data_IF_949095583568
#
_entry.id   IF_949095583568
#
_cell.length_a   1.000
_cell.length_b   1.000
_cell.length_c   1.000
_cell.angle_alpha   90.00
_cell.angle_beta   90.00
_cell.angle_gamma   90.00
#
_symmetry.space_group_name_H-M   'P 1'
#
loop_
_entity.id
_entity.type
_entity.pdbx_description
1 polymer ?
#
# COMPACT_ATOMS: atom_id res chain seq x y z
N UNK A 1 17.13 18.31 17.91
CA UNK A 1 16.53 17.23 18.43
C UNK A 1 15.49 16.70 17.44
N UNK A 2 15.61 15.96 16.92
CA UNK A 2 14.15 15.69 16.60
C UNK A 2 13.67 14.10 17.03
N UNK A 3 12.33 13.68 18.01
CA UNK A 3 11.76 12.87 18.35
C UNK A 3 11.55 12.05 17.01
N UNK A 4 11.56 11.29 16.94
CA UNK A 4 11.42 10.48 16.05
C UNK A 4 10.35 9.54 15.96
N UNK A 5 9.67 9.21 17.15
CA UNK A 5 8.14 9.39 17.75
C UNK A 5 7.38 10.39 17.10
N UNK A 6 7.73 11.19 17.65
CA UNK A 6 6.87 12.53 17.24
C UNK A 6 6.62 12.16 15.57
N UNK A 7 8.16 12.14 14.83
CA UNK A 7 7.87 12.75 13.58
C UNK A 7 6.79 11.20 12.82
N UNK A 8 6.64 10.05 13.37
CA UNK A 8 5.64 8.71 12.66
C UNK A 8 4.65 9.35 13.49
N UNK A 9 4.47 9.82 14.35
CA UNK A 9 2.75 10.06 14.76
C UNK A 9 2.10 11.56 14.04
N UNK A 10 3.15 12.59 13.57
CA UNK A 10 2.60 13.34 12.81
C UNK A 10 2.28 13.12 11.58
N UNK A 11 2.96 11.78 11.05
CA UNK A 11 2.71 11.28 9.56
C UNK A 11 1.10 10.56 9.49
N UNK A 12 0.98 10.07 11.03
CA UNK A 12 -0.07 8.96 11.12
C UNK A 12 -1.34 10.30 11.36
N UNK A 13 -1.09 11.29 11.92
CA UNK A 13 -2.23 12.30 12.22
C UNK A 13 -2.67 13.29 11.02
N UNK A 14 -1.53 13.25 10.03
CA UNK A 14 -1.47 13.58 8.37
C UNK A 14 -2.02 12.34 7.72
N UNK A 15 -2.43 11.10 7.83
CA UNK A 15 -2.98 9.96 6.93
C UNK A 15 -4.33 9.99 7.63
N UNK A 16 -4.61 10.03 8.74
CA UNK A 16 -6.01 10.63 9.58
C UNK A 16 -6.77 11.14 8.81
N UNK A 17 -6.31 12.64 8.90
CA UNK A 17 -6.83 14.28 8.30
C UNK A 17 -7.01 13.91 6.66
N UNK A 18 -5.92 13.23 6.27
CA UNK A 18 -6.11 13.48 4.73
C UNK A 18 -6.97 12.26 4.43
N UNK A 19 -7.50 11.15 5.30
CA UNK A 19 -8.92 10.08 5.38
C UNK A 19 -9.89 10.86 5.59
N UNK A 20 -10.54 12.11 5.59
CA UNK A 20 -11.39 13.00 6.01
C UNK A 20 -11.63 12.95 7.55
N UNK A 21 -10.63 12.56 8.45
CA UNK A 21 -10.84 12.69 9.73
C UNK A 21 -10.81 14.36 10.13
N UNK A 22 -11.28 15.13 11.16
CA UNK A 22 -11.55 16.25 11.88
C UNK A 22 -9.78 16.83 12.08
N UNK A 23 -9.44 18.05 11.88
CA UNK A 23 -8.14 18.26 12.00
C UNK A 23 -7.73 18.17 13.56
N UNK A 24 -8.44 17.85 14.83
CA UNK A 24 -8.20 17.62 16.14
C UNK A 24 -8.76 16.08 16.18
N UNK A 25 -7.64 15.69 15.51
CA UNK A 25 -7.74 13.87 15.88
C UNK A 25 -7.71 13.52 17.49
N UNK A 26 -7.92 12.68 18.00
CA UNK A 26 -7.79 12.09 19.55
C UNK A 26 -6.29 11.89 19.69
N UNK A 27 -5.78 12.71 20.78
CA UNK A 27 -4.34 11.64 20.74
C UNK A 27 -4.36 10.51 21.74
N UNK A 28 -5.83 9.63 22.00
CA UNK A 28 -5.47 8.64 22.06
C UNK A 28 -5.73 7.38 21.08
N UNK A 29 -6.63 8.12 19.73
CA UNK A 29 -6.31 7.46 18.53
C UNK A 29 -5.15 7.29 17.93
N UNK A 30 -4.34 8.36 18.21
CA UNK A 30 -2.88 8.77 17.58
C UNK A 30 -1.82 7.81 17.94
N UNK A 31 -1.90 7.71 19.52
CA UNK A 31 -1.39 6.27 20.19
C UNK A 31 -1.55 5.29 19.90
N UNK A 32 -2.91 4.39 19.90
CA UNK A 32 -3.29 3.49 19.53
C UNK A 32 -2.81 3.18 18.49
N UNK A 33 -2.97 3.82 17.05
CA UNK A 33 -2.63 3.73 15.54
C UNK A 33 -1.03 3.26 16.03
N UNK A 34 -0.06 4.29 16.37
CA UNK A 34 1.49 4.39 16.44
C UNK A 34 1.92 3.15 17.46
N UNK A 35 1.38 2.76 18.18
CA UNK A 35 1.24 1.36 18.90
C UNK A 35 1.21 0.16 18.15
N UNK A 36 0.56 0.32 17.34
CA UNK A 36 -0.09 -0.82 16.54
C UNK A 36 1.49 -0.96 15.24
N UNK A 37 1.50 -0.07 14.87
CA UNK A 37 2.34 0.34 14.15
C UNK A 37 3.44 -0.34 14.49
N UNK A 38 3.92 0.10 15.32
CA UNK A 38 5.50 0.06 15.99
C UNK A 38 5.48 -1.55 16.49
N UNK A 39 4.31 -2.49 17.04
CA UNK A 39 4.14 -3.97 16.83
C UNK A 39 4.17 -4.33 15.84
N UNK A 40 3.73 -3.98 14.56
CA UNK A 40 3.74 -4.80 13.22
C UNK A 40 5.16 -4.34 12.37
N UNK A 41 6.20 -3.60 13.36
CA UNK A 41 7.14 -3.29 12.29
C UNK A 41 8.21 -4.01 13.05
N UNK A 42 7.83 -4.10 14.71
CA UNK A 42 8.54 -5.21 14.94
C UNK A 42 8.46 -6.33 14.92
N UNK A 43 7.34 -7.24 14.92
CA UNK A 43 7.36 -8.31 14.17
C UNK A 43 7.72 -8.87 12.97
N UNK A 44 7.45 -7.38 11.91
CA UNK A 44 8.51 -7.93 10.18
C UNK A 44 9.96 -8.17 10.67
N UNK A 45 10.80 -7.13 11.95
CA UNK A 45 12.05 -7.65 12.22
C UNK A 45 12.55 -8.66 12.36
N UNK A 46 11.30 -9.55 13.07
CA UNK A 46 11.79 -10.56 13.35
C UNK A 46 12.09 -11.78 12.14
N UNK A 47 11.43 -11.08 11.38
CA UNK A 47 11.93 -12.26 10.07
C UNK A 47 12.62 -11.39 9.06
N UNK A 48 13.30 -10.25 9.31
CA UNK A 48 14.35 -9.73 8.71
C UNK A 48 15.71 -9.89 9.21
N UNK A 49 16.70 -9.43 8.70
CA UNK A 49 17.91 -9.19 9.16
C UNK A 49 18.07 -8.28 9.76
N UNK A 50 18.90 -8.37 11.02
CA UNK A 50 19.30 -7.26 11.25
C UNK A 50 21.01 -6.75 10.93
N UNK A 51 21.34 -7.41 10.00
CA UNK A 51 22.72 -7.02 9.75
C UNK A 51 22.67 -6.57 7.75
N UNK A 52 21.86 -6.53 6.90
CA UNK A 52 21.40 -6.13 5.62
C UNK A 52 20.21 -5.73 5.84
N UNK A 53 19.99 -4.66 4.55
CA UNK A 53 18.75 -4.00 4.20
C UNK A 53 17.78 -4.96 3.91
N UNK A 54 16.58 -4.68 3.80
CA UNK A 54 15.65 -6.11 3.25
C UNK A 54 15.41 -5.44 1.83
N UNK A 55 15.78 -6.87 1.34
CA UNK A 55 15.15 -6.76 -0.40
C UNK A 55 13.91 -7.19 -0.40
N UNK A 56 13.27 -7.20 -1.89
CA UNK A 56 12.23 -7.85 -2.90
C UNK A 56 11.93 -9.04 -1.51
N UNK A 57 12.96 -9.93 -2.13
CA UNK A 57 12.70 -11.70 -1.64
C UNK A 57 12.81 -11.92 -0.41
N UNK A 58 12.96 -10.67 0.68
CA UNK A 58 12.83 -10.87 2.24
C UNK A 58 11.48 -10.73 2.60
N UNK A 59 10.80 -9.67 1.92
CA UNK A 59 9.79 -9.21 2.12
C UNK A 59 8.16 -9.85 1.67
N UNK A 60 8.61 -10.88 0.60
CA UNK A 60 8.01 -10.90 -0.15
C UNK A 60 7.78 -12.67 0.68
N UNK A 61 8.89 -13.27 1.35
CA UNK A 61 8.90 -14.09 2.07
C UNK A 61 7.95 -13.84 3.22
N UNK A 62 7.97 -12.89 4.14
CA UNK A 62 7.73 -12.01 5.40
C UNK A 62 6.73 -12.36 5.22
N UNK A 63 5.47 -11.48 3.98
CA UNK A 63 4.66 -11.83 3.34
C UNK A 63 3.77 -13.12 3.11
N UNK A 64 4.29 -13.93 2.91
CA UNK A 64 3.91 -15.32 1.98
C UNK A 64 2.44 -15.78 2.67
N UNK A 65 2.36 -15.58 4.30
CA UNK A 65 1.01 -15.88 5.14
C UNK A 65 0.03 -14.60 5.18
N UNK A 66 0.16 -13.52 4.12
CA UNK A 66 -0.33 -12.46 4.53
C UNK A 66 -0.84 -11.68 3.19
N UNK A 67 -2.23 -12.43 3.00
CA UNK A 67 -2.45 -12.13 1.00
C UNK A 67 -3.04 -10.41 1.06
N UNK A 68 -3.27 -10.08 2.11
CA UNK A 68 -3.49 -8.44 1.86
C UNK A 68 -2.52 -7.93 1.56
N UNK A 69 -1.28 -8.02 2.07
CA UNK A 69 0.23 -7.48 2.24
C UNK A 69 0.86 -7.87 0.84
N UNK A 70 0.67 -9.06 0.50
CA UNK A 70 1.20 -9.83 -1.12
C UNK A 70 0.31 -8.79 -2.11
N UNK A 71 -0.92 -8.90 -2.17
CA UNK A 71 -1.80 -7.79 -2.92
C UNK A 71 -1.16 -6.71 -2.85
N UNK A 72 -0.72 -5.73 -2.38
CA UNK A 72 -0.42 -4.50 -2.00
C UNK A 72 0.90 -4.43 -2.84
N UNK A 73 2.11 -5.16 -2.12
CA UNK A 73 3.20 -5.30 -3.04
C UNK A 73 3.07 -5.83 -4.44
N UNK A 74 1.96 -6.14 -5.20
CA UNK A 74 1.97 -5.95 -6.32
C UNK A 74 1.44 -4.91 -7.17
N UNK A 75 -0.01 -4.63 -6.15
CA UNK A 75 -0.10 -3.01 -6.60
C UNK A 75 0.98 -1.71 -6.02
N UNK A 76 2.12 -1.81 -5.69
CA UNK A 76 2.97 -1.02 -5.82
C UNK A 76 3.71 -1.08 -6.83
N UNK A 77 4.01 -2.62 -7.54
CA UNK A 77 5.00 -2.54 -8.69
C UNK A 77 3.69 -2.27 -10.00
N UNK A 78 2.67 -2.58 -9.80
CA UNK A 78 1.62 -2.02 -10.99
C UNK A 78 1.80 -0.45 -11.01
N UNK A 79 1.52 0.01 -9.75
CA UNK A 79 1.71 1.91 -10.11
C UNK A 79 3.41 2.17 -10.43
N UNK A 80 3.96 1.78 -10.27
CA UNK A 80 5.24 2.45 -10.43
C UNK A 80 5.52 2.03 -12.09
N UNK A 81 5.00 0.79 -12.69
CA UNK A 81 5.11 0.57 -13.91
C UNK A 81 4.53 1.04 -14.74
N UNK A 82 2.98 1.85 -14.34
CA UNK A 82 2.31 2.78 -15.06
C UNK A 82 2.81 3.71 -15.15
N UNK A 83 3.14 4.33 -14.29
CA UNK A 83 3.90 5.59 -13.80
C UNK A 83 5.44 5.89 -14.41
N UNK A 84 5.97 5.16 -14.59
CA UNK A 84 6.88 4.78 -15.36
C UNK A 84 7.22 5.22 -17.31
N UNK A 85 5.82 3.98 -17.06
CA UNK A 85 5.22 4.17 -18.83
C UNK A 85 4.62 5.44 -19.54
N UNK A 86 4.19 6.02 -18.46
CA UNK A 86 3.52 7.48 -18.38
C UNK A 86 4.97 8.41 -18.90
N UNK A 87 5.72 8.32 -17.82
CA UNK A 87 6.91 9.08 -18.37
C UNK A 87 8.05 9.03 -19.48
N UNK A 88 7.79 7.86 -19.79
CA UNK A 88 8.58 7.05 -21.12
C UNK A 88 7.90 7.70 -22.49
N UNK A 89 6.51 7.51 -22.44
CA UNK A 89 5.92 7.71 -23.92
C UNK A 89 5.17 9.35 -23.34
N UNK A 90 5.84 10.13 -23.15
CA UNK A 90 4.99 11.49 -22.34
C UNK A 90 4.60 11.92 -23.67
N UNK A 91 3.22 12.55 -22.99
CA UNK A 91 1.93 13.33 -23.81
C UNK A 91 1.81 13.49 -25.14
N UNK A 92 2.30 12.17 -25.96
CA UNK A 92 2.01 12.11 -27.62
C UNK A 92 1.05 10.93 -27.41
N UNK A 93 -0.36 10.81 -27.73
CA UNK A 93 -0.73 9.45 -28.16
C UNK A 93 -1.59 8.99 -27.54
N UNK A 94 -2.16 9.66 -26.06
CA UNK A 94 -3.30 8.86 -25.67
C UNK A 94 -4.50 10.01 -25.72
N UNK A 95 -4.96 9.49 -27.15
CA UNK A 95 -6.44 9.88 -26.98
C UNK A 95 -7.53 10.25 -25.78
N UNK A 96 -7.90 10.64 -25.84
CA UNK A 96 -9.07 10.94 -24.70
C UNK A 96 -10.03 10.44 -24.37
N UNK A 97 -10.42 9.60 -25.03
CA UNK A 97 -10.88 8.08 -24.77
C UNK A 97 -10.29 7.09 -24.30
N UNK A 98 -8.80 6.74 -24.17
CA UNK A 98 -8.55 6.08 -23.71
C UNK A 98 -8.35 6.15 -22.25
N UNK A 99 -8.05 7.84 -21.84
CA UNK A 99 -8.04 8.36 -20.62
C UNK A 99 -8.65 8.54 -20.05
N UNK A 100 -10.10 8.51 -20.51
CA UNK A 100 -11.29 8.78 -19.74
C UNK A 100 -11.94 7.45 -19.68
N UNK A 101 -11.83 6.14 -20.29
CA UNK A 101 -11.84 4.44 -20.44
C UNK A 101 -11.26 4.30 -18.96
N UNK A 102 -9.74 5.28 -18.57
CA UNK A 102 -9.53 4.84 -17.31
C UNK A 102 -9.93 5.63 -15.69
N UNK A 103 -10.39 6.58 -16.37
CA UNK A 103 -11.41 7.36 -15.31
C UNK A 103 -12.91 7.22 -14.87
N UNK A 104 -13.57 6.88 -16.21
CA UNK A 104 -15.16 6.79 -16.19
C UNK A 104 -14.98 5.31 -15.82
N UNK A 105 -14.58 3.88 -15.05
CA UNK A 105 -14.99 3.03 -15.03
C UNK A 105 -15.90 3.08 -13.28
N UNK A 106 -15.73 4.58 -12.83
CA UNK A 106 -16.68 4.75 -11.43
C UNK A 106 -17.57 6.05 -11.78
N UNK A 107 -18.72 5.10 -11.85
CA UNK A 107 -20.30 5.49 -11.87
C UNK A 107 -20.89 5.26 -13.00
N UNK A 108 -21.64 4.43 -13.01
CA UNK A 108 -23.00 4.81 -14.08
C UNK A 108 -23.99 3.21 -13.03
N UNK A 109 -24.67 2.76 -11.86
CA UNK A 109 -25.71 2.42 -11.22
C UNK A 109 -26.54 3.27 -10.21
N UNK A 110 -26.72 4.33 -10.50
CA UNK A 110 -28.32 4.96 -10.28
C UNK A 110 -29.25 4.05 -10.56
N UNK A 111 -29.39 3.37 -9.71
CA UNK A 111 -30.81 2.88 -9.38
C UNK A 111 -31.43 3.39 -8.36
N UNK A 112 -32.03 4.64 -8.79
CA UNK A 112 -33.46 5.52 -8.69
C UNK A 112 -34.45 4.71 -8.46
N UNK A 113 -34.68 3.80 -7.46
CA UNK A 113 -36.25 3.27 -7.15
C UNK A 113 -36.70 3.97 -6.22
N UNK A 114 -37.34 5.32 -5.97
CA UNK A 114 -37.94 5.79 -5.17
C UNK A 114 -39.66 5.66 -6.64
N UNK A 115 -40.26 4.84 -6.07
CA UNK A 115 -41.71 5.22 -5.74
C UNK A 115 -42.39 4.90 -4.65
N UNK A 116 -42.79 5.61 -4.25
CA UNK A 116 -43.49 5.72 -2.46
C UNK A 116 -45.62 4.67 -3.28
N UNK A 117 -45.98 4.37 -2.51
CA UNK A 117 -47.60 4.03 -2.79
C UNK A 117 -48.44 4.33 -3.79
N UNK A 118 -49.59 3.45 -4.13
CA UNK A 118 -51.20 3.88 -3.75
C UNK A 118 -51.69 2.68 -4.65
N UNK A 119 -52.38 1.94 -3.78
CA UNK A 119 -53.53 1.24 -3.89
C UNK A 119 -54.33 0.51 -5.08
N UNK A 120 -55.14 -0.83 -4.68
CA UNK A 120 -56.28 -1.12 -5.52
C UNK A 120 -56.48 -2.22 -6.85
N UNK A 121 -56.69 -3.38 -6.80
CA UNK A 121 -58.08 -4.15 -7.45
C UNK A 121 -57.36 -4.68 -8.82
N UNK A 122 -57.89 -5.67 -8.88
CA UNK A 122 -58.49 -7.01 -9.99
C UNK A 122 -57.88 -7.49 -11.36
N UNK A 123 -58.66 -8.09 -11.54
CA UNK A 123 -58.86 -8.91 -13.10
C UNK A 123 -57.64 -9.22 -13.33
N UNK A 124 -56.96 -10.49 -13.40
CA UNK A 124 -57.90 -11.82 -13.81
C UNK A 124 -57.52 -12.00 -15.69
N UNK A 125 -57.13 -12.79 -15.90
CA UNK A 125 -57.13 -13.57 -17.47
C UNK A 125 -56.51 -13.06 -18.68
N UNK A 126 -55.49 -13.08 -19.16
CA UNK A 126 -55.32 -14.45 -20.51
C UNK A 126 -55.50 -14.56 -21.03
N UNK A 127 -55.43 -14.78 -22.24
CA UNK A 127 -55.73 -14.45 -23.75
C UNK A 127 -55.33 -13.44 -24.80
N UNK A 128 -54.45 -12.89 -25.70
CA UNK A 128 -53.97 -13.90 -26.96
C UNK A 128 -53.26 -12.93 -27.71
N UNK A 129 -52.48 -14.22 -28.41
CA UNK A 129 -52.09 -13.85 -29.83
C UNK A 129 -51.47 -12.29 -30.98
N UNK A 130 -50.32 -12.64 -31.41
CA UNK A 130 -49.75 -12.74 -32.25
C UNK A 130 -50.01 -11.30 -33.21
N UNK A 131 -48.49 -10.93 -33.46
CA UNK A 131 -48.22 -10.42 -34.31
C UNK A 131 -46.84 -9.70 -35.25
N UNK A 132 -46.06 -10.71 -35.85
CA UNK A 132 -45.26 -9.31 -36.32
C UNK A 132 -44.77 -8.18 -37.01
N UNK A 133 -43.78 -7.73 -36.22
CA UNK A 133 -42.37 -6.92 -37.32
C UNK A 133 -41.01 -6.60 -36.83
N UNK A 134 -40.10 -7.03 -37.18
CA UNK A 134 -39.03 -6.80 -37.57
C UNK A 134 -38.66 -4.88 -36.67
N UNK A 135 -38.23 -5.25 -35.33
CA UNK A 135 -37.29 -3.93 -35.76
C UNK A 135 -35.93 -4.89 -34.56
N UNK A 136 -35.02 -4.72 -35.50
CA UNK A 136 -32.78 -4.82 -35.24
C UNK A 136 -33.03 -4.98 -33.39
N UNK A 137 -32.87 -6.34 -32.54
CA UNK A 137 -31.61 -6.12 -32.08
C UNK A 137 -30.60 -5.08 -31.50
N UNK A 138 -30.74 -4.52 -31.07
CA UNK A 138 -28.98 -3.46 -30.99
C UNK A 138 -27.91 -4.76 -30.49
N UNK A 139 -27.07 -4.91 -31.56
CA UNK A 139 -25.99 -5.48 -30.81
C UNK A 139 -25.39 -4.85 -29.93
N UNK A 140 -25.88 -5.27 -28.59
CA UNK A 140 -24.32 -5.07 -27.05
C UNK A 140 -23.92 -5.94 -27.92
N UNK A 141 -22.67 -5.73 -28.37
CA UNK A 141 -21.33 -6.36 -28.35
C UNK A 141 -21.17 -5.62 -26.82
N UNK A 142 -20.93 -6.92 -25.82
CA UNK A 142 -20.03 -6.96 -24.77
C UNK A 142 -18.82 -6.25 -25.14
N UNK A 143 -18.13 -5.14 -24.67
CA UNK A 143 -17.09 -4.36 -25.00
C UNK A 143 -15.92 -5.52 -24.90
N UNK A 144 -15.96 -6.47 -25.33
CA UNK A 144 -14.77 -7.41 -25.41
C UNK A 144 -13.40 -6.98 -24.16
N UNK A 145 -13.78 -8.29 -23.55
CA UNK A 145 -13.15 -8.54 -22.10
C UNK A 145 -11.21 -9.13 -22.26
N UNK A 146 -10.77 -8.28 -23.36
CA UNK A 146 -9.38 -8.64 -24.32
C UNK A 146 -9.03 -7.42 -23.62
N UNK A 147 -9.30 -5.93 -23.05
CA UNK A 147 -8.56 -4.88 -23.46
C UNK A 147 -7.57 -4.28 -22.22
N UNK A 148 -7.51 -5.23 -20.92
CA UNK A 148 -7.08 -5.48 -19.51
C UNK A 148 -5.99 -6.13 -19.37
N UNK A 149 -5.94 -7.77 -20.30
CA UNK A 149 -5.24 -8.52 -20.39
C UNK A 149 -3.94 -8.01 -21.18
N UNK A 150 -4.15 -7.11 -21.88
CA UNK A 150 -3.02 -6.75 -22.92
C UNK A 150 -2.04 -5.24 -22.63
N UNK A 151 -2.57 -5.44 -21.36
CA UNK A 151 -1.47 -4.15 -20.76
C UNK A 151 -0.37 -5.15 -19.57
N UNK A 152 0.16 -6.18 -19.33
CA UNK A 152 1.08 -6.87 -19.09
C UNK A 152 2.26 -5.74 -20.10
N UNK A 153 3.18 -4.83 -19.33
CA UNK A 153 4.39 -4.45 -20.17
C UNK A 153 5.20 -5.47 -20.02
N UNK A 154 5.27 -6.45 -21.18
CA UNK A 154 6.35 -7.68 -21.19
C UNK A 154 7.97 -7.02 -20.99
N UNK A 155 7.98 -6.15 -21.00
CA UNK A 155 9.51 -5.34 -20.88
C UNK A 155 9.70 -4.37 -19.69
N UNK A 156 8.86 -4.42 -18.09
CA UNK A 156 9.33 -3.79 -17.63
C UNK A 156 9.86 -4.82 -16.35
N UNK A 157 11.42 -4.42 -16.24
CA UNK A 157 12.44 -5.84 -15.97
C UNK A 157 11.91 -5.48 -14.31
N UNK A 158 11.64 -4.71 -13.65
CA UNK A 158 10.42 -5.03 -11.50
C UNK A 158 9.43 -6.12 -12.21
N UNK A 159 8.48 -5.88 -12.87
CA UNK A 159 7.74 -6.61 -12.77
C UNK A 159 7.71 -8.10 -13.48
N UNK A 160 8.64 -8.64 -13.89
CA UNK A 160 9.83 -9.49 -14.58
C UNK A 160 9.84 -10.44 -13.48
N UNK A 161 11.19 -9.50 -12.24
CA UNK A 161 11.70 -9.67 -11.53
C UNK A 161 10.48 -9.97 -10.54
N UNK A 162 9.50 -9.25 -9.87
CA UNK A 162 8.40 -9.70 -9.14
C UNK A 162 7.87 -11.13 -9.42
N UNK A 163 7.64 -11.33 -10.71
CA UNK A 163 6.78 -12.45 -10.85
C UNK A 163 7.55 -13.77 -10.87
N UNK A 164 9.13 -14.02 -11.27
CA UNK A 164 10.04 -14.64 -11.01
C UNK A 164 9.95 -15.07 -9.86
N UNK A 165 10.05 -13.66 -8.50
CA UNK A 165 10.18 -14.26 -7.28
C UNK A 165 9.00 -15.00 -6.68
N UNK A 166 7.55 -14.81 -7.23
CA UNK A 166 6.61 -15.05 -7.29
C UNK A 166 6.44 -16.96 -7.11
N UNK A 167 7.18 -16.71 -8.77
CA UNK A 167 7.55 -18.34 -9.17
C UNK A 167 8.19 -19.67 -7.83
N UNK A 168 9.28 -18.65 -7.55
CA UNK A 168 10.17 -19.19 -6.51
C UNK A 168 10.13 -19.19 -5.35
N UNK A 169 9.12 -18.84 -4.55
CA UNK A 169 8.38 -18.63 -2.99
C UNK A 169 6.95 -19.60 -3.25
N UNK A 170 6.74 -20.18 -4.55
CA UNK A 170 5.55 -20.78 -4.56
C UNK A 170 4.15 -20.04 -4.05
N UNK A 171 4.43 -18.51 -4.89
CA UNK A 171 2.98 -17.54 -4.17
C UNK A 171 2.46 -17.93 -5.90
N UNK A 172 1.18 -18.10 -5.39
CA UNK A 172 0.33 -17.65 -6.80
C UNK A 172 0.20 -16.27 -7.01
N UNK A 173 0.24 -15.23 -8.43
CA UNK A 173 0.21 -13.90 -8.09
C UNK A 173 -1.29 -13.52 -7.89
N UNK A 174 -0.91 -12.48 -7.50
CA UNK A 174 -2.60 -12.17 -6.82
C UNK A 174 -3.00 -11.37 -8.47
N UNK A 175 -4.28 -12.03 -9.15
CA UNK A 175 -4.89 -11.39 -10.09
C UNK A 175 -5.95 -10.48 -9.39
N UNK A 176 -6.44 -9.57 -9.85
CA UNK A 176 -7.00 -8.44 -9.39
C UNK A 176 -8.61 -8.87 -10.14
N UNK A 177 -9.22 -9.76 -10.89
CA UNK A 177 -9.79 -10.44 -11.23
C UNK A 177 -10.65 -10.82 -9.85
N UNK A 178 -11.94 -10.49 -9.25
CA UNK A 178 -12.92 -10.70 -8.52
C UNK A 178 -13.73 -12.07 -8.90
N UNK A 179 -13.21 -12.49 -10.10
CA UNK A 179 -14.02 -13.58 -9.66
C UNK A 179 -14.20 -15.04 -8.93
N UNK A 180 -15.11 -15.64 -9.23
CA UNK A 180 -15.32 -16.68 -7.78
C UNK A 180 -13.91 -17.57 -7.82
N UNK A 181 -13.30 -17.55 -8.77
CA UNK A 181 -12.59 -18.87 -9.10
C UNK A 181 -10.83 -18.09 -8.86
N UNK A 182 -10.47 -17.38 -8.43
CA UNK A 182 -9.28 -16.83 -8.31
C UNK A 182 -8.39 -17.85 -7.78
N UNK A 183 -7.24 -18.36 -8.11
CA UNK A 183 -6.26 -19.10 -7.70
C UNK A 183 -5.98 -18.80 -6.46
N UNK A 184 -5.40 -17.44 -6.42
CA UNK A 184 -4.83 -16.58 -5.13
C UNK A 184 -5.34 -17.13 -3.67
N UNK A 185 -6.80 -16.76 -4.09
CA UNK A 185 -7.27 -17.24 -2.66
C UNK A 185 -8.03 -18.07 -2.23
N UNK A 186 -7.89 -19.26 -3.25
CA UNK A 186 -8.24 -20.52 -3.07
C UNK A 186 -6.65 -21.55 -1.48
N UNK A 187 -5.79 -20.37 -2.19
CA UNK A 187 -4.61 -20.72 -0.86
C UNK A 187 -4.86 -19.96 0.52
N UNK A 188 -5.60 -19.27 1.06
CA UNK A 188 -5.96 -18.71 2.11
C UNK A 188 -7.52 -19.26 2.78
N UNK A 189 -7.51 -18.79 4.25
CA UNK A 189 -9.23 -19.23 4.89
C UNK A 189 -9.54 -18.14 4.41
N UNK A 190 -11.14 -18.77 3.69
CA UNK A 190 -11.62 -17.41 3.14
C UNK A 190 -11.96 -16.32 3.86
N UNK A 191 -12.02 -16.31 5.42
CA UNK A 191 -12.29 -15.10 6.37
C UNK A 191 -11.12 -13.91 5.98
N UNK A 192 -10.14 -14.25 5.17
CA UNK A 192 -9.17 -13.05 4.61
C UNK A 192 -9.66 -12.22 3.34
N UNK A 193 -10.45 -13.24 2.74
CA UNK A 193 -11.07 -12.76 1.59
C UNK A 193 -12.20 -12.00 1.40
N UNK A 194 -13.07 -12.41 2.48
CA UNK A 194 -14.22 -11.45 3.35
C UNK A 194 -13.53 -10.23 3.90
N UNK A 195 -12.18 -10.01 4.71
CA UNK A 195 -11.84 -8.85 5.38
C UNK A 195 -11.36 -8.32 4.04
N UNK A 196 -11.07 -8.45 3.01
CA UNK A 196 -10.32 -8.11 1.86
C UNK A 196 -11.63 -7.36 1.08
N UNK A 197 -12.62 -7.96 1.07
CA UNK A 197 -14.03 -7.18 0.54
C UNK A 197 -14.64 -5.60 1.48
N UNK A 198 -14.16 -6.33 2.58
CA UNK A 198 -14.57 -4.80 3.51
C UNK A 198 -13.95 -4.00 3.72
N UNK A 199 -12.32 -4.11 3.32
CA UNK A 199 -11.11 -3.32 3.28
C UNK A 199 -11.82 -2.52 1.97
N UNK A 200 -12.26 -3.25 0.96
CA UNK A 200 -12.34 -2.55 -0.30
C UNK A 200 -13.77 -1.35 0.04
N UNK A 201 -14.98 -2.00 0.47
CA UNK A 201 -15.74 -1.52 0.60
C UNK A 201 -15.68 -0.18 1.64
N UNK A 202 -14.79 -0.18 2.81
CA UNK A 202 -14.10 0.86 3.74
C UNK A 202 -13.16 1.95 3.10
N UNK A 203 -13.11 1.06 1.93
CA UNK A 203 -11.97 2.06 1.10
C UNK A 203 -12.69 3.01 -0.13
N UNK A 204 -14.00 2.32 -0.37
CA UNK A 204 -14.87 3.13 -1.01
C UNK A 204 -15.09 4.60 -0.67
N UNK A 205 -15.83 4.17 0.51
CA UNK A 205 -16.54 5.40 1.98
C UNK A 205 -15.56 6.07 2.34
N UNK A 206 -14.38 5.73 2.50
CA UNK A 206 -12.96 7.32 2.79
C UNK A 206 -13.01 7.94 1.82
N UNK A 207 -12.85 7.35 0.19
CA UNK A 207 -12.79 8.11 -0.55
C UNK A 207 -13.86 9.00 -1.25
N UNK A 208 -15.37 8.44 -0.95
CA UNK A 208 -16.85 9.36 -0.55
C UNK A 208 -16.18 10.52 0.30
N UNK A 209 -15.73 10.08 1.32
CA UNK A 209 -15.73 10.90 2.65
C UNK A 209 -14.52 11.83 2.44
N UNK A 210 -13.56 11.81 1.42
CA UNK A 210 -12.86 12.97 1.33
C UNK A 210 -13.02 13.87 0.09
N UNK A 211 -14.28 13.11 -0.79
CA UNK A 211 -14.69 13.91 -2.15
C UNK A 211 -15.64 14.73 -1.42
N UNK A 212 -16.24 14.38 -0.80
CA UNK A 212 -17.95 15.02 0.09
C UNK A 212 -17.12 16.41 1.14
N UNK A 213 -16.13 16.03 1.47
CA UNK A 213 -14.64 16.76 2.45
C UNK A 213 -14.14 18.10 1.62
N UNK A 214 -13.91 18.25 0.23
CA UNK A 214 -13.72 19.20 -0.75
C UNK A 214 -14.80 19.52 -1.68
N UNK A 215 -15.54 19.22 -1.53
CA UNK A 215 -16.39 19.11 -2.79
C UNK A 215 -17.38 21.29 -2.73
N UNK A 216 -16.97 21.72 -1.66
CA UNK A 216 -17.40 22.79 -1.54
C UNK A 216 -16.47 24.22 -1.15
N UNK A 217 -14.91 23.97 -1.29
CA UNK A 217 -14.03 24.10 -0.32
C UNK A 217 -13.33 24.99 -1.29
N UNK A 218 -12.89 26.66 -0.62
CA UNK A 218 -12.11 27.45 -1.28
C UNK A 218 -10.44 26.60 -1.73
N UNK A 219 -10.64 26.98 -3.59
CA UNK A 219 -9.40 26.72 -4.33
C UNK A 219 -8.16 26.56 -3.39
N UNK A 220 -8.00 27.48 -2.40
CA UNK A 220 -6.53 27.55 -1.49
C UNK A 220 -6.91 26.54 -0.49
N UNK A 221 -7.97 26.52 0.24
CA UNK A 221 -8.13 25.36 0.78
C UNK A 221 -7.92 23.65 -0.01
N UNK A 222 -8.34 23.70 -0.91
CA UNK A 222 -8.30 22.50 -1.37
C UNK A 222 -6.79 22.16 -2.11
N UNK A 223 -6.10 22.99 -2.52
CA UNK A 223 -4.57 23.21 -2.73
C UNK A 223 -3.61 22.51 -1.58
N UNK A 224 -4.49 23.20 -0.39
CA UNK A 224 -3.61 22.93 1.35
C UNK A 224 -3.79 21.02 1.78
N UNK A 225 -5.06 20.87 1.60
CA UNK A 225 -6.10 19.32 1.60
C UNK A 225 -4.76 18.62 0.23
N UNK A 226 -4.37 19.10 -0.63
CA UNK A 226 -3.93 18.38 -1.97
C UNK A 226 -2.64 17.87 -1.35
N UNK A 227 -1.78 18.90 -1.30
CA UNK A 227 -0.22 18.85 -0.81
C UNK A 227 -0.38 18.05 1.01
N UNK A 228 -1.34 18.29 1.83
CA UNK A 228 -1.65 17.48 3.11
C UNK A 228 -1.50 16.07 2.55
N UNK A 229 -2.67 15.67 1.46
CA UNK A 229 -2.68 14.21 1.29
C UNK A 229 -1.00 13.38 0.61
N UNK A 230 -0.37 14.49 -0.42
CA UNK A 230 0.89 13.82 -0.90
C UNK A 230 2.09 13.89 0.40
N UNK A 231 2.00 14.39 1.46
CA UNK A 231 3.00 14.47 2.76
C UNK A 231 1.88 13.29 3.32
N UNK A 232 1.20 13.18 3.58
CA UNK A 232 0.45 11.87 4.38
C UNK A 232 0.94 10.86 3.89
N UNK A 233 1.91 10.48 4.05
CA UNK A 233 2.41 8.88 3.96
C UNK A 233 4.01 8.60 4.65
N UNK A 234 3.95 7.49 5.34
CA UNK A 234 5.01 6.85 5.34
C UNK A 234 6.29 7.07 4.21
N UNK A 235 6.03 6.96 3.34
CA UNK A 235 6.38 6.58 1.99
C UNK A 235 7.60 8.05 2.07
N UNK A 236 7.25 9.06 2.21
CA UNK A 236 7.71 10.14 2.14
C UNK A 236 8.37 10.32 3.56
N UNK A 237 8.68 9.48 4.26
CA UNK A 237 10.10 9.20 5.28
C UNK A 237 11.63 8.50 4.66
N UNK A 238 10.70 7.61 3.53
CA UNK A 238 11.70 7.06 2.57
C UNK A 238 12.45 7.75 1.69
N UNK A 239 11.71 8.98 1.20
CA UNK A 239 12.28 9.66 0.09
C UNK A 239 13.38 10.78 0.82
N UNK A 240 14.74 10.89 0.64
CA UNK A 240 15.79 11.84 1.02
C UNK A 240 16.18 12.03 2.11
N UNK A 241 16.22 13.17 2.43
CA UNK A 241 16.72 13.26 4.15
C UNK A 241 16.38 12.58 5.17
N UNK A 242 15.68 12.22 4.98
CA UNK A 242 14.41 11.23 5.77
C UNK A 242 14.40 10.07 5.85
N UNK A 243 15.30 9.31 4.73
CA UNK A 243 15.57 7.37 4.66
C UNK A 243 15.78 7.16 6.29
N UNK A 244 16.97 7.51 6.09
CA UNK A 244 18.08 6.99 7.52
C UNK A 244 17.27 7.18 9.10
N UNK A 245 16.35 7.96 9.38
CA UNK A 245 15.15 8.13 10.15
C UNK A 245 14.34 7.37 10.11
N UNK A 246 13.87 7.35 9.20
CA UNK A 246 12.70 5.81 8.71
C UNK A 246 13.54 4.26 9.45
N UNK A 247 14.67 3.90 8.75
CA UNK A 247 15.36 2.75 8.82
C UNK A 247 15.75 2.74 10.71
N UNK A 248 16.25 4.37 11.31
CA UNK A 248 16.30 3.74 12.48
C UNK A 248 15.48 3.53 13.31
N UNK A 249 14.33 4.28 13.22
CA UNK A 249 12.95 3.85 13.62
C UNK A 249 12.77 2.77 13.39
N UNK A 250 12.51 1.78 12.46
CA UNK A 250 12.40 0.60 11.98
C UNK A 250 13.31 -0.44 12.83
N UNK A 251 14.36 -0.50 12.59
CA UNK A 251 15.63 -1.08 12.92
C UNK A 251 16.17 -1.33 14.72
N UNK A 252 15.66 0.17 15.18
CA UNK A 252 16.35 0.17 16.70
C UNK A 252 14.78 0.86 17.43
N UNK A 253 14.19 1.98 17.34
CA UNK A 253 13.04 2.52 18.03
C UNK A 253 11.83 1.21 18.33
N UNK A 254 11.80 -0.14 17.17
CA UNK A 254 10.83 -0.90 17.74
C UNK A 254 11.10 -1.90 18.31
N UNK A 255 12.68 -2.17 18.58
CA UNK A 255 12.88 -3.43 19.72
C UNK A 255 12.99 -2.61 20.97
N UNK A 256 13.64 -1.35 21.05
CA UNK A 256 13.82 -1.23 22.56
C UNK A 256 12.35 -0.20 22.89
N UNK A 257 11.66 -1.30 24.35
CA UNK A 257 11.00 -0.47 24.95
C UNK A 257 11.13 1.02 25.68
N UNK A 258 11.89 0.93 25.49
CA UNK A 258 12.79 1.92 26.53
C UNK A 258 13.38 3.21 25.98
N UNK A 259 11.88 3.86 26.89
CA UNK A 259 12.14 5.80 26.44
C UNK A 259 13.14 6.46 26.21
N UNK A 260 14.39 5.84 26.40
CA UNK A 260 15.22 6.74 26.09
C UNK A 260 15.79 6.78 24.33
N UNK A 261 14.87 7.69 24.03
CA UNK A 261 14.71 8.50 22.82
C UNK A 261 15.88 9.51 22.73
N UNK A 262 16.24 9.88 23.45
CA UNK A 262 16.97 11.16 24.17
C UNK A 262 18.11 11.76 23.78
N UNK A 263 18.98 10.15 23.51
CA UNK A 263 20.50 10.66 22.78
C UNK A 263 20.67 10.15 21.84
N UNK A 264 19.94 10.10 20.52
CA UNK A 264 20.55 9.17 19.43
C UNK A 264 20.92 10.40 18.35
N UNK A 265 22.51 10.42 18.33
CA UNK A 265 23.05 11.45 17.35
C UNK A 265 23.14 11.06 15.63
N UNK A 266 22.23 12.37 15.02
CA UNK A 266 22.63 11.59 13.43
C UNK A 266 23.73 10.77 12.90
N UNK A 267 25.06 11.33 13.38
CA UNK A 267 25.80 10.30 13.31
C UNK A 267 26.47 8.96 13.16
N UNK A 268 25.53 8.46 14.14
CA UNK A 268 25.42 7.03 14.82
C UNK A 268 24.18 6.36 13.63
N UNK A 269 23.11 7.26 13.43
CA UNK A 269 22.24 6.79 12.36
C UNK A 269 23.07 6.69 11.17
N UNK A 270 23.49 7.52 11.14
CA UNK A 270 24.53 7.69 9.60
C UNK A 270 25.50 6.17 9.39
N UNK A 271 26.04 5.69 10.43
CA UNK A 271 27.60 5.01 10.72
C UNK A 271 26.55 3.79 10.38
N UNK A 272 25.27 3.62 11.40
CA UNK A 272 24.61 2.34 11.09
C UNK A 272 23.90 2.23 9.80
N UNK A 273 23.51 2.82 9.24
CA UNK A 273 22.99 2.95 7.84
C UNK A 273 23.81 2.70 7.06
N UNK A 274 25.40 3.20 6.92
CA UNK A 274 26.14 2.87 6.34
C UNK A 274 27.06 1.38 6.07
N UNK A 275 27.54 0.76 7.31
CA UNK A 275 27.12 -1.05 8.00
C UNK A 275 26.49 -1.54 7.19
N UNK A 276 24.79 -1.56 7.67
CA UNK A 276 23.96 -2.23 6.76
C UNK A 276 24.01 -2.30 5.27
N UNK A 277 24.31 -1.06 4.45
CA UNK A 277 24.63 -0.76 2.96
C UNK A 277 25.50 -1.53 2.39
N UNK A 278 26.38 -1.62 3.40
CA UNK A 278 27.83 -2.18 2.91
C UNK A 278 27.76 -3.49 3.12
N UNK A 279 27.09 -4.41 3.69
CA UNK A 279 26.96 -5.36 4.43
C UNK A 279 26.09 -6.30 3.14
N UNK A 280 25.36 -5.51 2.42
CA UNK A 280 24.31 -5.57 1.33
C UNK A 280 24.79 -5.58 0.20
N UNK A 281 25.68 -4.76 -0.25
CA UNK A 281 26.67 -4.83 -1.16
C UNK A 281 27.77 -5.74 -1.14
N UNK A 282 28.59 -6.29 -0.42
CA UNK A 282 29.39 -7.48 0.08
C UNK A 282 29.18 -8.58 -0.41
N UNK A 283 27.69 -9.11 0.09
CA UNK A 283 27.63 -9.84 0.09
C UNK A 283 26.52 -10.72 -1.31
N UNK A 284 26.49 -9.63 -2.30
CA UNK A 284 26.78 -9.95 -3.83
C UNK A 284 27.80 -10.43 -4.93
N UNK A 285 28.84 -10.13 -4.56
CA UNK A 285 30.15 -10.20 -4.76
C UNK A 285 30.76 -11.41 -4.57
N UNK A 286 30.60 -12.78 -3.55
CA UNK A 286 30.97 -13.66 -2.98
C UNK A 286 30.23 -14.77 -3.70
N UNK A 287 29.81 -15.00 -5.01
CA UNK A 287 29.22 -15.50 -6.13
C UNK A 287 29.71 -15.87 -7.52
N UNK A 288 30.89 -15.47 -7.56
CA UNK A 288 31.49 -16.34 -9.35
C UNK A 288 33.17 -15.88 -8.85
N UNK A 289 33.63 -16.95 -8.94
CA UNK A 289 35.26 -16.83 -8.97
C UNK A 289 36.20 -18.55 -8.13
N UNK A 290 35.59 -19.25 -8.60
CA UNK A 290 36.59 -20.51 -8.62
C UNK A 290 37.24 -20.78 -9.53
N UNK A 291 38.63 -19.57 -9.69
CA UNK A 291 39.95 -19.97 -10.94
C UNK A 291 41.08 -19.53 -9.94
N UNK A 292 41.94 -20.73 -9.45
CA UNK A 292 43.09 -20.68 -9.40
C UNK A 292 43.95 -19.34 -10.38
N UNK A 293 44.97 -18.99 -9.48
CA UNK A 293 45.92 -18.68 -9.66
C UNK A 293 47.07 -18.00 -9.00
N UNK A 294 48.38 -18.74 -8.11
CA UNK A 294 49.17 -17.73 -7.39
C UNK A 294 49.88 -17.43 -8.09
N UNK A 295 50.36 -16.16 -7.20
CA UNK A 295 51.71 -15.15 -7.51
C UNK A 295 51.58 -14.42 -6.47
N UNK A 296 52.88 -13.96 -5.84
CA UNK A 296 53.24 -13.69 -4.74
C UNK A 296 53.55 -12.08 -4.38
N UNK A 297 53.35 -11.79 -3.05
CA UNK A 297 54.18 -10.57 -2.71
C UNK A 297 53.99 -8.75 -3.16
N UNK A 298 53.90 -7.87 -1.91
CA UNK A 298 54.44 -6.82 -1.14
C UNK A 298 54.53 -5.45 -1.97
N UNK A 299 53.50 -5.24 -0.96
CA UNK A 299 54.00 -3.35 -0.31
C UNK A 299 53.24 -2.33 -0.76
N UNK A 300 53.02 -1.62 0.27
CA UNK A 300 52.61 -0.25 0.03
C UNK A 300 51.34 0.26 -0.54
N UNK A 301 50.59 1.08 0.64
CA UNK A 301 49.77 2.04 0.75
C UNK A 301 50.08 3.02 -0.32
N UNK A 302 49.15 3.62 -0.55
CA UNK A 302 49.13 5.09 -1.41
C UNK A 302 47.48 5.49 -1.74
N UNK A 303 46.73 5.85 -0.92
CA UNK A 303 45.49 5.97 -1.21
C UNK A 303 45.67 7.13 -2.09
N UNK A 304 45.11 7.60 -3.41
CA UNK A 304 45.51 8.64 -3.66
C UNK A 304 43.60 9.03 -3.90
N UNK A 305 43.71 9.81 -2.81
CA UNK A 305 42.36 11.11 -2.52
C UNK A 305 42.24 11.22 -3.74
N UNK A 306 41.20 10.84 -4.56
CA UNK A 306 40.74 12.15 -5.36
C UNK A 306 39.15 11.31 -5.29
N UNK A 307 38.27 11.66 -4.05
CA UNK A 307 36.81 11.87 -3.77
C UNK A 307 36.49 13.27 -4.83
N UNK A 308 35.69 13.48 -5.73
CA UNK A 308 35.40 14.18 -6.52
C UNK A 308 33.87 14.14 -5.58
N UNK A 309 33.37 14.94 -4.79
CA UNK A 309 32.56 15.85 -3.72
C UNK A 309 31.35 15.49 -4.77
N UNK A 310 30.88 14.59 -5.45
CA UNK A 310 29.65 14.28 -5.83
C UNK A 310 28.44 13.54 -5.34
N UNK A 311 27.83 14.55 -4.65
CA UNK A 311 26.65 14.74 -4.31
C UNK A 311 25.82 13.74 -4.63
N UNK A 312 25.99 12.47 -4.46
CA UNK A 312 25.17 11.45 -4.35
C UNK A 312 23.75 11.59 -3.86
N UNK A 313 22.74 11.61 -4.41
CA UNK A 313 21.36 11.78 -4.13
C UNK A 313 21.01 10.08 -4.27
N UNK A 314 21.37 9.65 -3.26
CA UNK A 314 21.14 8.04 -2.95
C UNK A 314 19.89 7.65 -3.08
N UNK A 315 19.31 6.96 -4.30
CA UNK A 315 18.14 6.54 -4.76
C UNK A 315 17.23 6.04 -3.58
N UNK A 316 16.37 5.87 -2.93
CA UNK A 316 15.67 5.40 -1.85
C UNK A 316 16.32 3.74 -1.76
N UNK A 317 16.35 2.84 -0.71
CA UNK A 317 16.45 1.36 -0.78
C UNK A 317 15.26 1.00 -0.82
N UNK A 318 14.92 0.05 -2.43
CA UNK A 318 13.60 -0.30 -2.87
C UNK A 318 12.98 -1.37 -1.83
N UNK A 319 13.97 -1.97 -0.73
CA UNK A 319 12.75 -2.71 0.23
C UNK A 319 12.72 -1.77 1.69
N UNK A 320 13.46 -0.83 1.49
CA UNK A 320 12.96 0.10 2.77
C UNK A 320 11.44 0.82 2.13
N UNK A 321 11.64 1.66 0.93
CA UNK A 321 10.33 2.06 0.28
C UNK A 321 9.00 0.59 0.61
N UNK A 322 9.38 -0.43 0.21
CA UNK A 322 7.78 -1.27 0.19
C UNK A 322 7.52 -1.34 1.21
N UNK A 323 8.59 -1.26 2.32
CA UNK A 323 7.80 -1.73 4.13
C UNK A 323 7.52 -0.32 4.38
N UNK A 324 7.89 0.76 4.20
CA UNK A 324 6.96 2.23 4.31
C UNK A 324 5.92 1.82 3.65
N UNK A 325 5.47 1.76 2.18
CA UNK A 325 4.20 1.20 1.26
C UNK A 325 3.29 0.42 2.57
N UNK A 326 3.97 -0.78 3.20
CA UNK A 326 3.09 -1.61 3.86
C UNK A 326 3.04 -1.22 5.33
N UNK A 327 3.37 -0.80 5.69
CA UNK A 327 2.89 -0.31 7.28
C UNK A 327 2.20 1.14 6.80
N UNK A 328 2.50 2.16 6.07
CA UNK A 328 1.57 2.95 5.41
C UNK A 328 -0.16 2.39 5.33
N UNK A 329 0.28 1.39 4.43
CA UNK A 329 -1.27 0.18 4.11
C UNK A 329 -1.79 -0.46 5.26
N UNK A 330 -0.92 -0.64 6.03
CA UNK A 330 -1.99 -1.03 7.48
C UNK A 330 -2.39 0.02 8.38
N UNK A 331 -2.06 1.19 8.45
CA UNK A 331 -2.86 2.56 8.76
C UNK A 331 -4.12 2.34 7.98
N UNK A 332 -3.96 2.58 6.87
CA UNK A 332 -5.17 2.95 5.79
C UNK A 332 -6.06 1.83 5.84
N UNK A 333 -5.97 0.39 5.99
CA UNK A 333 -6.70 -0.65 6.21
C UNK A 333 -7.55 -0.82 7.77
N UNK A 334 -6.79 -0.22 8.38
CA UNK A 334 -7.25 0.46 10.33
C UNK A 334 -8.51 1.33 9.43
N UNK A 335 -8.88 2.26 9.06
CA UNK A 335 -9.68 3.61 8.79
C UNK A 335 -10.58 2.67 7.83
N UNK A 336 -9.93 1.88 7.00
CA UNK A 336 -11.34 1.55 5.87
C UNK A 336 -12.15 0.70 6.89
N UNK A 337 -11.26 -0.27 7.57
CA UNK A 337 -12.51 -1.27 8.62
C UNK A 337 -13.35 -0.43 9.20
N UNK A 338 -12.81 1.15 9.96
CA UNK A 338 -13.27 1.25 10.92
C UNK A 338 -14.77 2.34 9.99
N UNK A 339 -14.77 2.82 9.08
CA UNK A 339 -15.66 3.29 8.36
C UNK A 339 -16.68 1.95 7.70
N UNK A 340 -16.28 1.25 7.28
CA UNK A 340 -17.05 -0.22 7.04
C UNK A 340 -17.93 -0.51 7.84
N UNK A 341 -17.14 -0.34 9.38
CA UNK A 341 -18.10 -0.89 10.49
C UNK A 341 -19.16 0.00 11.03
N UNK A 342 -18.81 1.40 10.66
CA UNK A 342 -19.38 2.44 11.11
C UNK A 342 -20.93 2.64 10.05
N UNK A 343 -20.85 2.06 8.58
CA UNK A 343 -21.65 1.52 7.76
C UNK A 343 -22.55 0.70 7.79
N UNK A 344 -21.97 -0.36 8.83
CA UNK A 344 -22.70 -1.98 8.98
C UNK A 344 -23.71 -1.33 10.27
N UNK A 345 -22.89 -0.89 11.23
CA UNK A 345 -23.72 -0.23 12.50
C UNK A 345 -24.62 1.15 12.17
N UNK A 346 -25.16 1.77 11.45
CA UNK A 346 -25.36 3.06 10.75
C UNK A 346 -25.04 4.16 11.28
N UNK A 347 -23.52 4.37 12.30
CA UNK A 347 -22.65 5.30 12.81
C UNK A 347 -22.54 6.47 11.43
N UNK A 348 -22.65 7.64 12.27
CA UNK A 348 -22.64 8.93 11.14
C UNK A 348 -20.95 8.62 10.59
N UNK A 349 -20.61 8.38 9.54
CA UNK A 349 -19.55 8.55 8.75
C UNK A 349 -19.01 9.34 9.08
N UNK A 350 -19.42 10.59 9.22
CA UNK A 350 -18.38 12.24 9.45
C UNK A 350 -17.75 12.80 10.45
N UNK A 351 -18.11 11.77 11.45
CA UNK A 351 -18.21 11.66 12.99
C UNK A 351 -16.75 11.37 13.04
N UNK A 352 -16.22 11.64 14.10
CA UNK A 352 -14.53 11.82 14.78
C UNK A 352 -14.31 10.43 14.68
N UNK A 353 -13.12 10.09 14.16
CA UNK A 353 -13.01 8.38 14.86
C UNK A 353 -12.47 8.21 16.28
N UNK A 354 -13.53 7.44 16.81
CA UNK A 354 -13.07 7.18 18.68
C UNK A 354 -12.20 6.29 18.80
N UNK A 355 -11.53 6.28 19.80
CA UNK A 355 -10.91 4.90 20.46
C UNK A 355 -10.89 3.39 20.84
N UNK A 356 -12.55 3.39 20.98
CA UNK A 356 -13.31 2.09 21.18
C UNK A 356 -12.64 1.71 19.66
N UNK A 357 -13.61 2.00 18.58
CA UNK A 357 -13.49 1.68 17.32
C UNK A 357 -12.21 1.36 16.99
N UNK A 358 -10.96 1.76 17.11
CA UNK A 358 -10.23 1.73 17.06
C UNK A 358 -9.25 0.47 17.45
N UNK A 359 -9.46 0.21 19.11
CA UNK A 359 -9.41 -1.10 19.68
C UNK A 359 -10.20 -2.63 18.94
N UNK A 360 -11.52 -1.96 18.73
CA UNK A 360 -12.20 -3.39 18.14
C UNK A 360 -11.77 -3.86 16.94
N UNK A 361 -11.22 -2.60 16.19
CA UNK A 361 -10.37 -3.11 14.88
C UNK A 361 -9.07 -3.93 14.51
N UNK A 362 -8.54 -3.28 16.19
CA UNK A 362 -7.14 -3.76 16.35
C UNK A 362 -7.06 -4.99 16.44
N UNK A 363 -8.25 -5.22 17.69
CA UNK A 363 -8.44 -6.44 17.98
C UNK A 363 -8.49 -7.70 16.88
N UNK A 364 -9.12 -7.63 15.90
CA UNK A 364 -9.69 -8.01 14.93
C UNK A 364 -8.28 -8.69 13.85
N UNK A 365 -7.65 -7.35 13.65
CA UNK A 365 -6.64 -7.47 12.92
C UNK A 365 -5.44 -8.07 13.62
N UNK A 366 -4.96 -8.20 14.80
CA UNK A 366 -4.10 -8.73 15.62
C UNK A 366 -4.60 -10.36 15.64
N UNK A 367 -5.91 -10.61 15.95
CA UNK A 367 -6.04 -12.12 15.79
C UNK A 367 -6.37 -12.93 14.44
N UNK A 368 -6.90 -12.40 14.04
CA UNK A 368 -7.32 -12.44 12.17
C UNK A 368 -6.10 -12.22 11.13
N UNK A 369 -5.78 -11.12 11.00
CA UNK A 369 -5.14 -10.52 10.13
C UNK A 369 -3.27 -10.86 10.10
N UNK A 370 -2.70 -10.91 11.19
CA UNK A 370 -1.48 -10.84 11.69
C UNK A 370 -1.31 -11.12 12.94
N UNK A 371 -1.84 -13.08 12.83
CA UNK A 371 -1.94 -13.37 14.44
C UNK A 371 -0.76 -13.28 14.81
N UNK A 372 -0.26 -12.64 15.77
CA UNK A 372 1.05 -13.00 16.99
C UNK A 372 0.96 -14.46 16.93
N UNK A 373 2.86 -14.74 16.44
CA UNK A 373 3.14 -16.00 17.14
C UNK A 373 3.39 -15.96 18.31
N UNK A 374 2.65 -16.53 19.30
CA UNK A 374 2.86 -17.13 20.54
C UNK A 374 5.03 -17.25 20.83
N UNK A 375 5.31 -16.72 21.35
CA UNK A 375 6.47 -16.66 21.34
C UNK A 375 6.78 -18.48 22.47
N UNK A 376 7.01 -19.17 21.74
CA UNK A 376 7.29 -20.90 22.22
C UNK A 376 8.84 -20.28 23.00
#
# INVERSE_FOLDING_TARGET
MTCLKSSIKEIIQKVLISSGEPFHTSDLVLELIYDYIRINANQMLFYLSTTKLPELYDLLNLCKHQPIRLIRIVKYFRTICTSSFIKTNGLGIMNEKQLSSFINNHDDNNDDRRDDDVDDDDSRDDDDDDDDENIRKPNNMLPNSKCFNSFLPHNNSNWIRLNKLFHQLSIPLPTIQHHKDNPFWQLYPLKFKQIYYQLYKGKLLRLTRIDLMTCNESIEKFLSFHRLRQSASLLNLTKSRNLKKFFYWFYYCTLNNNHDESKITLQTINEQYLKMLHNSMTCSTTTSSTLSSSISSSSSLTIDSTLSSGSSSSSPHEGLHILAYLLNGDILDIIDMILFNRQKLNINLTSPITPIEIKQVLHMFTNILYPRQSSS
#
